data_IF_972874950429
#
_entry.id   IF_972874950429
#
_cell.length_a   1.000
_cell.length_b   1.000
_cell.length_c   1.000
_cell.angle_alpha   90.00
_cell.angle_beta   90.00
_cell.angle_gamma   90.00
#
_symmetry.space_group_name_H-M   'P 1'
#
loop_
_entity.id
_entity.type
_entity.pdbx_description
1 polymer ?
#
# COMPACT_ATOMS: atom_id res chain seq x y z
N UNK A 1 -6.98 19.38 15.49
CA UNK A 1 -7.39 18.01 15.52
C UNK A 1 -6.93 16.94 13.93
N UNK A 2 -5.90 16.72 14.00
CA UNK A 2 -4.99 15.87 13.24
C UNK A 2 -4.76 14.75 13.65
N UNK A 3 -5.11 14.09 14.95
CA UNK A 3 -3.99 13.11 15.01
C UNK A 3 -5.10 12.02 15.34
N UNK A 4 -6.54 11.84 14.62
CA UNK A 4 -7.38 10.89 14.65
C UNK A 4 -7.33 10.19 13.17
N UNK A 5 -6.71 11.02 12.19
CA UNK A 5 -6.77 10.80 10.82
C UNK A 5 -5.27 9.61 9.92
N UNK A 6 -4.08 9.63 10.77
CA UNK A 6 -3.12 9.00 10.43
C UNK A 6 -3.15 7.32 11.25
N UNK A 7 -4.36 7.49 12.43
CA UNK A 7 -4.44 5.70 13.49
C UNK A 7 -5.17 4.93 12.41
N UNK A 8 -6.34 5.56 11.19
CA UNK A 8 -7.44 4.80 10.64
C UNK A 8 -6.81 4.75 8.95
N UNK A 9 -6.19 5.36 8.65
CA UNK A 9 -4.72 5.03 7.69
C UNK A 9 -4.02 3.86 7.98
N UNK A 10 -3.35 3.82 8.90
CA UNK A 10 -2.75 2.83 9.39
C UNK A 10 -3.29 1.35 9.47
N UNK A 11 -4.50 1.44 10.27
CA UNK A 11 -5.22 0.37 10.67
C UNK A 11 -6.24 -0.52 9.09
N UNK A 12 -5.58 0.15 8.51
CA UNK A 12 -5.71 -0.14 6.55
C UNK A 12 -4.69 -1.04 5.74
N UNK A 13 -3.32 -0.51 6.75
CA UNK A 13 -2.41 -0.87 6.10
C UNK A 13 -2.21 -1.90 7.19
N UNK A 14 -2.18 -3.37 6.29
CA UNK A 14 -2.37 -4.62 7.07
C UNK A 14 -0.30 -4.91 6.99
N UNK A 15 0.49 -4.70 6.46
CA UNK A 15 1.66 -4.69 6.00
C UNK A 15 2.61 -4.11 5.31
N UNK A 16 3.85 -3.96 5.68
CA UNK A 16 4.71 -3.43 4.70
C UNK A 16 5.91 -4.00 4.11
N UNK A 17 5.65 -4.10 3.03
CA UNK A 17 6.97 -4.87 2.58
C UNK A 17 7.91 -3.84 1.39
N UNK A 18 9.14 -4.30 0.92
CA UNK A 18 9.84 -3.81 0.39
C UNK A 18 9.44 -4.86 -1.11
N UNK A 19 9.72 -3.75 -2.19
CA UNK A 19 9.83 -4.38 -4.13
C UNK A 19 11.02 -3.98 -3.94
N UNK A 20 12.18 -5.02 -5.05
CA UNK A 20 13.38 -4.18 -5.75
C UNK A 20 12.99 -4.16 -7.16
N UNK A 21 12.42 -3.26 -7.96
CA UNK A 21 12.76 -2.83 -8.91
C UNK A 21 13.76 -3.61 -9.80
N UNK A 22 15.03 -4.34 -9.30
CA UNK A 22 16.19 -4.08 -10.58
C UNK A 22 16.03 -5.70 -10.36
N UNK A 23 15.68 -6.29 -9.15
CA UNK A 23 15.99 -7.93 -8.56
C UNK A 23 13.80 -8.26 -9.59
N UNK A 24 12.99 -7.50 -9.62
CA UNK A 24 11.91 -8.27 -9.60
C UNK A 24 11.37 -8.94 -8.37
N UNK A 25 11.59 -8.86 -7.62
CA UNK A 25 11.41 -9.69 -5.84
C UNK A 25 10.97 -8.38 -4.98
N UNK A 26 10.08 -9.29 -4.12
CA UNK A 26 9.11 -8.93 -2.97
C UNK A 26 10.28 -9.31 -1.87
N UNK A 27 10.40 -8.26 -0.91
CA UNK A 27 11.44 -8.62 -0.20
C UNK A 27 10.29 -8.20 1.52
N UNK A 28 10.16 -9.44 2.38
CA UNK A 28 9.48 -9.40 3.19
C UNK A 28 9.94 -8.53 4.67
N UNK A 29 9.49 -7.65 5.86
CA UNK A 29 10.05 -6.85 6.56
C UNK A 29 10.87 -7.80 7.45
N UNK A 30 12.30 -7.85 7.51
CA UNK A 30 13.19 -8.66 8.62
C UNK A 30 13.82 -9.53 7.61
N UNK A 31 13.67 -9.41 6.60
CA UNK A 31 14.32 -10.33 5.66
C UNK A 31 16.38 -9.92 5.50
N UNK A 32 16.95 -10.51 5.44
CA UNK A 32 18.68 -10.39 5.21
C UNK A 32 18.90 -10.02 4.08
N UNK A 33 17.85 -10.36 3.07
CA UNK A 33 18.13 -9.53 1.70
C UNK A 33 17.63 -8.19 1.86
N UNK A 34 17.07 -7.60 2.57
CA UNK A 34 16.94 -6.14 2.51
C UNK A 34 18.17 -5.07 3.19
N UNK A 35 18.90 -5.66 4.16
CA UNK A 35 20.16 -5.42 4.38
C UNK A 35 21.41 -5.77 3.72
N UNK A 36 21.19 -6.35 2.87
CA UNK A 36 22.13 -7.23 1.53
C UNK A 36 21.72 -5.55 0.68
N UNK A 37 20.52 -5.40 0.04
CA UNK A 37 19.78 -4.79 -0.80
C UNK A 37 20.67 -3.08 -0.01
N UNK A 38 20.72 -2.70 0.62
CA UNK A 38 20.84 -1.75 1.29
C UNK A 38 23.05 -1.55 1.57
N UNK A 39 23.06 -2.53 1.63
CA UNK A 39 24.74 -1.96 2.02
C UNK A 39 25.53 -2.78 0.82
N UNK A 40 25.48 -3.38 0.14
CA UNK A 40 25.60 -4.14 -0.99
C UNK A 40 25.29 -3.55 -2.27
N UNK A 41 23.98 -3.25 -2.81
CA UNK A 41 23.31 -2.92 -4.05
C UNK A 41 22.81 -1.71 -3.62
N UNK A 42 23.34 -0.70 -3.47
CA UNK A 42 22.81 0.68 -3.61
C UNK A 42 22.38 1.24 -4.39
N UNK A 43 23.03 1.07 -5.88
CA UNK A 43 22.30 1.37 -7.17
C UNK A 43 20.71 0.61 -7.09
N UNK A 44 20.31 -0.31 -6.39
CA UNK A 44 19.49 -0.94 -6.48
C UNK A 44 17.79 -0.51 -6.32
N UNK A 45 16.92 -0.04 -7.39
CA UNK A 45 16.05 0.61 -6.27
C UNK A 45 15.18 0.05 -5.79
N UNK A 46 15.30 -0.24 -4.18
CA UNK A 46 14.20 -0.64 -3.31
C UNK A 46 12.65 0.83 -3.24
N UNK A 47 11.66 -0.02 -3.92
CA UNK A 47 10.78 0.90 -3.27
C UNK A 47 9.78 0.66 -1.69
N UNK A 48 9.64 0.69 -1.14
CA UNK A 48 8.13 0.74 0.18
C UNK A 48 7.02 0.35 -0.41
N UNK A 49 6.64 -1.02 -0.44
CA UNK A 49 5.87 -1.00 -0.50
C UNK A 49 3.72 -1.33 0.45
N UNK A 50 2.96 -0.61 0.48
CA UNK A 50 1.88 -1.04 1.86
C UNK A 50 0.88 -2.01 1.08
N UNK A 51 1.01 -3.31 1.54
CA UNK A 51 -0.39 -4.26 1.46
C UNK A 51 -1.42 -3.66 2.38
N UNK A 52 -2.42 -3.27 1.09
CA UNK A 52 -3.46 -2.56 1.86
C UNK A 52 -4.90 -3.31 1.79
N UNK A 53 -5.84 -3.03 2.78
CA UNK A 53 -7.14 -3.95 2.57
C UNK A 53 -8.24 -2.70 1.63
N UNK A 54 -8.83 -3.48 0.51
CA UNK A 54 -10.20 -2.51 0.17
C UNK A 54 -10.93 -2.70 1.40
N UNK A 55 -11.55 -1.85 1.39
CA UNK A 55 -12.82 -1.57 2.18
C UNK A 55 -14.08 -1.73 2.20
N UNK A 56 -14.21 -1.87 0.71
CA UNK A 56 -15.35 -2.58 -0.12
C UNK A 56 -15.49 -4.09 -0.37
N UNK A 57 -14.31 -4.40 -0.57
CA UNK A 57 -14.41 -5.91 -1.84
C UNK A 57 -13.86 -6.82 -0.54
N UNK A 58 -12.89 -6.10 0.66
CA UNK A 58 -12.52 -6.71 1.67
C UNK A 58 -10.77 -7.17 1.31
N UNK A 59 -10.46 -7.51 0.05
CA UNK A 59 -9.40 -8.13 -0.69
C UNK A 59 -8.30 -7.47 -0.33
N UNK A 60 -7.02 -8.16 -0.19
CA UNK A 60 -5.72 -7.67 -0.03
C UNK A 60 -5.05 -7.15 -1.48
N UNK A 61 -4.26 -5.81 -1.76
CA UNK A 61 -4.16 -5.79 -2.61
C UNK A 61 -2.78 -4.78 -2.10
N UNK A 62 -1.74 -4.51 -2.84
CA UNK A 62 -0.53 -3.26 -2.91
C UNK A 62 -1.38 -1.79 -3.31
N UNK A 63 -0.32 -0.64 -2.31
CA UNK A 63 -0.80 0.38 -2.58
C UNK A 63 -0.97 1.06 -3.86
N UNK A 64 0.37 0.26 -4.70
CA UNK A 64 0.05 0.71 -5.97
C UNK A 64 -1.13 0.37 -6.74
N UNK A 65 -1.73 -0.68 -6.67
CA UNK A 65 -3.05 -1.29 -6.76
C UNK A 65 -4.49 -0.65 -6.23
N UNK A 66 -4.14 -0.03 -5.28
CA UNK A 66 -5.39 0.82 -4.60
C UNK A 66 -5.17 2.50 -4.52
N UNK A 67 -6.60 2.76 -4.27
CA UNK A 67 -6.20 4.13 -4.18
C UNK A 67 -7.24 4.53 -2.60
N UNK A 68 -6.51 5.80 -1.87
CA UNK A 68 -6.95 5.71 -0.90
C UNK A 68 -7.39 7.19 -0.79
N UNK A 69 -8.98 6.73 -0.11
CA UNK A 69 -10.37 7.94 -0.43
C UNK A 69 -9.85 8.73 0.95
N UNK A 70 -9.59 10.04 0.99
CA UNK A 70 -9.77 10.92 2.39
C UNK A 70 -10.50 10.92 2.99
N UNK A 71 -12.26 11.04 2.03
CA UNK A 71 -13.60 11.20 2.54
C UNK A 71 -14.16 10.21 3.89
N UNK A 72 -13.86 9.03 3.27
CA UNK A 72 -14.62 7.29 3.76
C UNK A 72 -13.12 6.97 4.93
N UNK A 73 -11.80 7.35 4.75
CA UNK A 73 -10.99 6.93 5.14
C UNK A 73 -10.63 5.70 4.88
N UNK A 74 -10.57 4.79 3.84
CA UNK A 74 -10.39 3.67 3.26
C UNK A 74 -9.58 3.85 2.09
N UNK A 75 -9.01 2.82 1.79
CA UNK A 75 -7.77 1.92 0.51
C UNK A 75 -9.55 1.05 -0.43
N UNK A 76 -9.53 1.35 -1.79
CA UNK A 76 -10.36 0.49 -2.58
C UNK A 76 -9.46 0.13 -3.62
N UNK A 77 -9.09 -1.01 -4.10
CA UNK A 77 -8.80 -1.61 -5.38
C UNK A 77 -9.04 -0.80 -6.60
N UNK A 78 -8.39 -0.81 -7.46
CA UNK A 78 -8.29 -0.43 -8.82
C UNK A 78 -10.10 -0.99 -9.59
N UNK A 79 -9.88 -2.21 -9.45
CA UNK A 79 -10.93 -2.94 -9.37
C UNK A 79 -12.34 -2.18 -9.47
N UNK A 80 -12.70 -2.40 -7.76
CA UNK A 80 -13.73 -2.17 -7.17
C UNK A 80 -13.85 -0.23 -7.63
N UNK A 81 -12.48 0.55 -7.77
CA UNK A 81 -12.95 1.75 -8.19
C UNK A 81 -13.66 2.07 -9.64
N UNK A 82 -13.11 1.14 -10.71
CA UNK A 82 -13.36 0.76 -11.93
C UNK A 82 -14.92 0.54 -12.03
N UNK A 83 -15.49 -0.80 -11.45
CA UNK A 83 -16.57 -1.08 -11.33
C UNK A 83 -17.66 -0.19 -10.39
N UNK A 84 -17.37 0.88 -9.54
CA UNK A 84 -18.16 1.67 -8.65
C UNK A 84 -18.19 2.81 -9.36
N UNK A 85 -17.54 3.62 -10.23
CA UNK A 85 -17.07 4.94 -10.56
C UNK A 85 -16.76 5.43 -9.67
N UNK A 86 -15.43 6.39 -9.45
CA UNK A 86 -14.94 7.33 -9.10
C UNK A 86 -15.88 8.60 -8.02
N UNK A 87 -17.18 8.33 -8.17
CA UNK A 87 -17.86 9.09 -8.04
C UNK A 87 -18.61 8.74 -6.48
N UNK A 88 -18.67 7.75 -6.09
CA UNK A 88 -18.68 6.91 -5.29
C UNK A 88 -17.83 6.99 -4.19
N UNK A 89 -16.69 6.93 -4.73
CA UNK A 89 -15.07 6.96 -3.83
C UNK A 89 -14.47 7.84 -3.27
N UNK A 90 -15.40 9.39 -4.12
CA UNK A 90 -15.44 10.45 -2.95
C UNK A 90 -16.91 10.86 -2.82
N UNK A 91 -17.64 9.89 -2.58
CA UNK A 91 -19.06 9.98 -1.73
C UNK A 91 -18.89 10.51 -0.09
N UNK A 92 -18.82 11.83 -0.12
CA UNK A 92 -18.89 12.32 1.60
C UNK A 92 -20.24 11.21 2.23
#
# INVERSE_FOLDING_TARGET
MAENWLDERDKAILETIYYCENCNMVLEPGDSDIDQHKKELPHHKMRKVFIVRCGRCGNTVTDSHAQYSPEINQFWCKTCLAETGVQNFHAT
#
